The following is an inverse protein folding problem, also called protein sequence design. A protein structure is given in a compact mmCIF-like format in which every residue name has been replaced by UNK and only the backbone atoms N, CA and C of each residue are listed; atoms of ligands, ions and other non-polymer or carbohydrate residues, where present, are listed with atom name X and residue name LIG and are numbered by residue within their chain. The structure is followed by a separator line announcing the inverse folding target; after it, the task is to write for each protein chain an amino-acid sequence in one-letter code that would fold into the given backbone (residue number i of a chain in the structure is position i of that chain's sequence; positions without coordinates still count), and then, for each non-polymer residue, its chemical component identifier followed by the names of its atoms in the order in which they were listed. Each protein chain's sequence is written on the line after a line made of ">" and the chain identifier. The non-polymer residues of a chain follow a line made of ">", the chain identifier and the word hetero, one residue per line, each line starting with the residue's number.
data_IF_490823349252
#
_entry.id   IF_490823349252
#
_cell.length_a   1.000
_cell.length_b   1.000
_cell.length_c   1.000
_cell.angle_alpha   90.00
_cell.angle_beta   90.00
_cell.angle_gamma   90.00
#
_symmetry.space_group_name_H-M   'P 1'
#
loop_
_entity.id
_entity.type
_entity.pdbx_description
1 polymer ?
#
# COMPACT_ATOMS: atom_id res chain seq x y z
N UNK A 1 1.12 -33.40 13.63
CA UNK A 1 2.93 -32.65 13.64
C UNK A 1 2.90 -31.47 13.26
N UNK A 2 3.30 -30.61 14.09
CA UNK A 2 3.14 -29.07 13.69
C UNK A 2 4.02 -28.75 12.25
N UNK A 3 3.23 -27.73 11.47
CA UNK A 3 3.61 -26.90 10.09
C UNK A 3 5.31 -26.86 10.22
N UNK A 4 6.34 -26.85 9.36
CA UNK A 4 7.64 -26.22 9.55
C UNK A 4 7.69 -25.34 9.22
N UNK A 5 7.68 -24.06 10.60
CA UNK A 5 8.21 -22.86 10.80
C UNK A 5 9.35 -22.26 9.56
N UNK A 6 9.03 -21.70 8.77
CA UNK A 6 9.74 -21.19 7.81
C UNK A 6 10.43 -19.93 8.37
N UNK A 7 11.50 -20.14 8.60
CA UNK A 7 12.42 -18.81 9.27
C UNK A 7 12.65 -17.73 7.81
N UNK A 8 11.56 -16.92 7.55
CA UNK A 8 11.87 -15.60 6.40
C UNK A 8 13.29 -14.83 6.76
N UNK A 9 14.02 -15.44 5.88
CA UNK A 9 15.21 -14.33 6.17
C UNK A 9 14.50 -13.14 5.62
N UNK A 10 14.87 -11.95 6.14
CA UNK A 10 14.50 -10.60 6.06
C UNK A 10 15.89 -9.79 4.60
N UNK A 11 15.62 -10.29 3.41
CA UNK A 11 16.57 -9.68 2.29
C UNK A 11 17.26 -7.97 3.33
N UNK A 12 18.42 -7.68 2.41
CA UNK A 12 18.70 -6.51 2.73
C UNK A 12 17.99 -5.61 1.72
N UNK A 13 17.26 -4.38 2.82
CA UNK A 13 16.69 -3.20 1.89
C UNK A 13 17.59 -1.98 2.16
N UNK A 14 18.65 -1.93 1.06
CA UNK A 14 19.12 -0.26 1.05
C UNK A 14 17.72 0.81 1.37
N UNK A 15 16.66 0.63 1.21
CA UNK A 15 15.35 1.38 1.81
C UNK A 15 15.48 1.94 2.88
N UNK A 16 15.15 0.79 3.63
CA UNK A 16 15.11 0.86 5.20
C UNK A 16 15.74 2.35 5.73
N UNK A 17 16.89 2.26 5.40
CA UNK A 17 18.01 2.99 6.33
C UNK A 17 17.45 4.45 5.93
N UNK A 18 16.62 4.44 5.24
CA UNK A 18 16.45 5.95 4.21
C UNK A 18 15.01 6.52 4.74
N UNK A 19 13.73 5.04 5.12
CA UNK A 19 12.77 5.62 5.20
C UNK A 19 12.52 6.81 6.83
N UNK A 20 12.61 8.36 6.07
CA UNK A 20 12.47 9.10 7.15
C UNK A 20 10.92 8.95 8.27
N UNK A 21 9.92 8.19 7.83
CA UNK A 21 8.57 7.86 8.36
C UNK A 21 7.99 6.63 7.97
N UNK A 22 7.50 6.00 8.91
CA UNK A 22 6.13 5.12 9.26
C UNK A 22 5.11 5.43 8.80
N UNK A 23 4.77 6.20 7.08
CA UNK A 23 3.93 7.52 7.36
C UNK A 23 3.12 6.29 6.68
N UNK A 24 3.04 5.17 7.22
CA UNK A 24 1.86 3.75 6.25
C UNK A 24 1.32 3.12 7.34
N UNK A 25 0.48 3.59 8.18
CA UNK A 25 -0.49 2.76 9.43
C UNK A 25 -0.79 1.72 8.38
N UNK A 26 -0.98 0.61 8.78
CA UNK A 26 -1.58 -0.45 8.10
C UNK A 26 -3.68 0.04 7.97
N UNK A 27 -3.78 0.47 8.77
CA UNK A 27 -5.76 1.09 8.91
C UNK A 27 -5.49 2.11 8.13
N UNK A 28 -4.72 2.53 7.26
CA UNK A 28 -4.73 4.12 6.41
C UNK A 28 -4.83 3.73 4.74
N UNK A 29 -3.67 2.63 4.85
CA UNK A 29 -4.21 1.77 4.07
C UNK A 29 -5.25 0.84 3.66
N UNK A 30 -5.53 0.15 4.41
CA UNK A 30 -6.97 -0.54 4.57
C UNK A 30 -7.87 0.63 4.41
N UNK A 31 -8.13 1.86 4.96
CA UNK A 31 -9.51 2.95 4.51
C UNK A 31 -9.05 3.12 2.85
N UNK A 32 -8.00 3.18 2.55
CA UNK A 32 -7.82 3.80 0.93
C UNK A 32 -8.16 2.77 0.24
N UNK A 33 -7.90 1.49 0.06
CA UNK A 33 -8.27 0.42 -0.28
C UNK A 33 -9.92 0.26 -0.08
N UNK A 34 -10.63 0.17 0.89
CA UNK A 34 -12.09 -0.26 0.97
C UNK A 34 -12.74 1.43 0.30
N UNK A 35 -12.41 2.56 0.16
CA UNK A 35 -12.89 3.67 -0.53
C UNK A 35 -13.09 3.51 -1.69
N UNK A 36 -11.53 2.68 -1.98
CA UNK A 36 -11.80 1.90 -3.61
C UNK A 36 -12.70 1.26 -4.05
N UNK A 37 -12.92 0.61 -2.88
CA UNK A 37 -13.92 -0.70 -3.88
C UNK A 37 -15.56 -0.45 -3.47
N UNK A 38 -15.60 0.34 -2.61
CA UNK A 38 -16.87 1.47 -2.38
C UNK A 38 -17.14 2.13 -3.64
N UNK A 39 -16.40 3.12 -4.07
CA UNK A 39 -16.57 4.11 -4.87
C UNK A 39 -16.00 3.60 -6.55
N UNK A 40 -15.49 2.62 -6.79
CA UNK A 40 -14.92 1.95 -8.15
C UNK A 40 -15.96 0.31 -7.88
N UNK A 41 -15.96 0.12 -9.14
CA UNK A 41 -16.45 -1.31 -9.47
C UNK A 41 -15.74 -2.50 -9.69
N UNK A 42 -14.12 -2.52 -8.54
CA UNK A 42 -12.99 -3.12 -8.89
C UNK A 42 -13.06 -4.45 -8.04
N UNK A 43 -12.92 -5.45 -9.13
CA UNK A 43 -12.80 -6.59 -8.83
C UNK A 43 -11.31 -7.18 -7.96
N UNK A 44 -10.92 -6.60 -6.76
CA UNK A 44 -10.45 -7.03 -5.89
C UNK A 44 -11.07 -7.79 -4.54
N UNK A 45 -9.80 -8.66 -3.87
CA UNK A 45 -10.40 -9.01 -2.58
C UNK A 45 -9.82 -8.09 -2.04
N UNK A 46 -11.12 -7.48 -0.65
CA UNK A 46 -10.18 -6.54 0.00
C UNK A 46 -9.17 -7.00 1.30
N UNK A 47 -8.13 -6.47 1.56
CA UNK A 47 -6.90 -7.14 2.28
C UNK A 47 -7.30 -6.76 3.70
N UNK A 48 -7.01 -7.79 4.22
CA UNK A 48 -7.09 -7.52 6.25
C UNK A 48 -5.39 -6.63 6.82
N UNK A 49 -5.82 -6.70 7.70
CA UNK A 49 -4.77 -5.18 8.38
C UNK A 49 -3.84 -6.46 7.98
N UNK A 50 -3.81 -7.85 8.17
CA UNK A 50 -2.35 -8.85 8.14
C UNK A 50 -1.81 -8.75 6.49
N UNK A 51 -2.81 -9.04 5.94
CA UNK A 51 -2.27 -8.87 4.75
C UNK A 51 -1.37 -7.82 4.21
N UNK A 52 -1.66 -6.18 4.39
CA UNK A 52 -0.86 -5.32 4.49
C UNK A 52 0.52 -5.01 5.12
N UNK A 53 0.51 -5.67 6.64
CA UNK A 53 1.40 -5.96 7.79
C UNK A 53 2.27 -6.67 7.02
N UNK A 54 2.19 -7.72 6.52
CA UNK A 54 2.67 -9.02 5.63
C UNK A 54 3.54 -8.69 4.64
N UNK A 55 2.92 -7.56 3.45
CA UNK A 55 3.68 -6.71 2.73
C UNK A 55 4.65 -5.96 3.06
N UNK A 56 4.37 -4.89 4.41
CA UNK A 56 5.07 -3.87 4.99
C UNK A 56 6.27 -5.04 5.21
N UNK A 57 6.37 -5.93 6.15
CA UNK A 57 7.51 -6.51 6.57
C UNK A 57 8.15 -7.60 5.16
N UNK A 58 7.27 -8.47 4.59
CA UNK A 58 8.25 -8.33 2.87
C UNK A 58 9.05 -7.38 2.24
N UNK A 59 9.00 -6.16 2.96
CA UNK A 59 9.69 -5.03 2.09
C UNK A 59 9.10 -5.21 0.37
N UNK A 60 7.62 -5.05 0.62
CA UNK A 60 6.87 -4.84 -0.86
C UNK A 60 7.74 -3.53 -0.89
N UNK A 61 7.40 -2.41 -2.76
CA UNK A 61 7.43 -1.22 -2.69
C UNK A 61 6.62 -0.77 -2.02
N UNK A 62 6.47 0.81 -1.54
CA UNK A 62 5.67 1.60 -1.55
C UNK A 62 5.54 2.46 -1.75
N UNK A 63 4.80 2.74 -2.54
CA UNK A 63 4.08 3.66 -3.67
C UNK A 63 2.95 5.18 -3.09
N UNK A 64 3.70 6.26 -3.20
CA UNK A 64 3.08 7.04 -2.85
C UNK A 64 1.86 7.55 -3.79
N UNK A 65 1.28 8.20 -3.21
CA UNK A 65 -0.01 8.62 -4.43
C UNK A 65 -0.64 10.07 -4.58
N UNK A 66 0.53 11.15 -4.80
CA UNK A 66 0.73 12.66 -4.30
C UNK A 66 -0.10 13.24 -4.67
N UNK A 67 -1.51 13.21 -3.31
CA UNK A 67 -2.61 13.82 -3.80
C UNK A 67 -2.12 15.00 -3.12
N UNK A 68 -3.60 16.08 -3.49
CA UNK A 68 -3.26 17.29 -2.72
C UNK A 68 -4.06 18.48 -2.93
N UNK A 69 -3.14 19.74 -2.27
CA UNK A 69 -3.22 21.07 -3.25
C UNK A 69 -3.62 21.12 -4.70
N UNK A 70 -3.94 22.27 -4.81
CA UNK A 70 -3.68 22.35 -6.85
C UNK A 70 -2.81 23.13 -6.70
N UNK A 71 -2.25 23.57 -5.92
CA UNK A 71 -0.62 24.75 -5.89
C UNK A 71 0.73 23.47 -6.23
N UNK A 72 0.51 22.26 -6.39
CA UNK A 72 1.90 21.17 -6.98
C UNK A 72 1.22 20.80 -8.23
N UNK A 73 2.11 21.02 -9.23
CA UNK A 73 1.67 20.09 -10.58
C UNK A 73 1.90 18.33 -10.71
N UNK A 74 2.73 18.08 -9.29
CA UNK A 74 2.60 16.81 -8.94
C UNK A 74 1.35 16.03 -8.54
N UNK A 75 0.41 17.32 -8.31
CA UNK A 75 -0.76 15.93 -7.36
C UNK A 75 -1.56 15.76 -8.12
N UNK A 76 -2.13 14.35 -7.92
CA UNK A 76 -3.36 14.03 -8.80
C UNK A 76 -4.25 14.43 -7.88
N UNK A 77 -5.17 15.19 -8.66
CA UNK A 77 -6.12 16.08 -8.42
C UNK A 77 -8.08 15.22 -8.21
N UNK A 78 -7.96 14.02 -9.56
CA UNK A 78 -8.90 13.71 -9.24
C UNK A 78 -8.83 12.24 -8.72
N UNK A 79 -9.87 12.14 -7.49
CA UNK A 79 -10.45 11.04 -6.40
C UNK A 79 -10.21 9.61 -7.42
N UNK A 80 -10.88 9.56 -8.71
CA UNK A 80 -10.87 8.27 -9.19
C UNK A 80 -9.73 8.18 -9.01
N UNK A 81 -9.34 8.71 -9.89
CA UNK A 81 -7.51 8.35 -10.54
C UNK A 81 -7.06 7.73 -9.24
N UNK A 82 -6.71 8.59 -8.41
CA UNK A 82 -6.39 8.17 -7.16
C UNK A 82 -6.44 6.84 -6.84
N UNK A 83 -7.67 6.24 -6.55
CA UNK A 83 -8.10 5.31 -5.93
C UNK A 83 -8.18 4.17 -7.39
N UNK A 84 -7.78 4.58 -8.34
CA UNK A 84 -7.44 3.58 -9.13
C UNK A 84 -5.62 3.10 -9.24
N UNK A 85 -5.40 3.94 -9.36
CA UNK A 85 -3.64 3.75 -8.92
C UNK A 85 -3.50 2.74 -7.58
N UNK A 86 -4.42 2.71 -6.54
CA UNK A 86 -4.37 2.49 -4.91
C UNK A 86 -4.51 1.09 -5.66
N UNK A 87 -5.59 0.85 -6.31
CA UNK A 87 -5.67 -0.90 -6.36
C UNK A 87 -5.03 -1.60 -7.25
N UNK A 88 -4.17 -0.44 -8.43
CA UNK A 88 -3.43 -1.12 -9.29
C UNK A 88 -2.12 -1.20 -8.27
N UNK A 89 -1.76 -0.77 -7.58
CA UNK A 89 -0.42 -0.91 -6.87
C UNK A 89 -0.67 -1.92 -5.97
N UNK A 90 -2.03 -1.80 -5.37
CA UNK A 90 -2.51 -3.37 -4.41
C UNK A 90 -2.24 -4.27 -5.60
N UNK A 91 -2.78 -4.78 -6.61
CA UNK A 91 -2.79 -5.67 -6.87
C UNK A 91 -1.28 -6.21 -7.52
N UNK A 92 -0.25 -5.43 -8.06
CA UNK A 92 0.89 -5.81 -8.28
C UNK A 92 1.99 -6.03 -7.40
N UNK A 93 1.09 -6.11 -6.01
CA UNK A 93 2.12 -6.44 -5.01
C UNK A 93 2.76 -5.22 -3.70
N UNK A 94 2.49 -4.50 -4.21
CA UNK A 94 3.13 -3.21 -3.50
C UNK A 94 2.22 -2.35 -2.48
N UNK A 95 2.19 -1.32 -1.49
CA UNK A 95 1.48 -0.87 -1.03
C UNK A 95 1.49 0.63 -0.98
N UNK A 96 -0.14 0.96 -1.32
CA UNK A 96 -0.23 2.17 -1.71
C UNK A 96 -0.37 3.28 -0.34
N UNK A 97 -0.03 4.54 -0.18
CA UNK A 97 -0.10 5.50 0.31
C UNK A 97 -0.18 6.89 -0.36
N UNK A 98 -1.25 7.42 0.41
CA UNK A 98 -1.75 8.61 -0.20
C UNK A 98 -2.00 10.04 0.53
#
# INVERSE_FOLDING_TARGET
>A
MPAPKFIKLKGRNPYSEQVQGKANEPITIAALLDRAKKELDVKFKKPTLGDIWDRLEMNAPRVAIVSGSSDHPAHVMDDVTRLWCAVEVWNQGGVPFS
#
